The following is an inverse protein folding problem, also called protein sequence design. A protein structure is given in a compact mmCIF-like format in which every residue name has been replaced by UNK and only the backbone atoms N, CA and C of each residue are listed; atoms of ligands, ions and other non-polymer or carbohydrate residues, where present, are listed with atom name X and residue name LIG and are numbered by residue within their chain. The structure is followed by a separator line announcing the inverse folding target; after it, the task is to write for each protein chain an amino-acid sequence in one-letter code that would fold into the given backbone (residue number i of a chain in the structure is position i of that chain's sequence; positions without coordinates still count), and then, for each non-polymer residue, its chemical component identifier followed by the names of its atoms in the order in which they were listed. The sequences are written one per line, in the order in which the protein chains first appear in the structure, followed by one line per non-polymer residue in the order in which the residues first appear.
data_IF_748738337319
#
_entry.id   IF_748738337319
#
_cell.length_a   1.000
_cell.length_b   1.000
_cell.length_c   1.000
_cell.angle_alpha   90.00
_cell.angle_beta   90.00
_cell.angle_gamma   90.00
#
_symmetry.space_group_name_H-M   'P 1'
#
loop_
_entity.id
_entity.type
_entity.pdbx_description
1 polymer ?
#
# COMPACT_ATOMS: atom_id res chain seq x y z
N UNK A 1 31.08 35.92 30.37
CA UNK A 1 30.97 35.06 29.69
C UNK A 1 29.17 34.77 28.88
N UNK A 2 29.40 34.97 27.93
CA UNK A 2 27.97 34.77 26.75
C UNK A 2 27.76 33.37 26.56
N UNK A 3 26.73 32.89 27.48
CA UNK A 3 26.43 31.63 27.58
C UNK A 3 25.35 31.16 26.01
N UNK A 4 26.44 30.35 25.02
CA UNK A 4 26.16 30.09 24.30
C UNK A 4 25.13 28.90 23.98
N UNK A 5 24.73 28.17 24.95
CA UNK A 5 23.48 27.22 25.24
C UNK A 5 22.29 28.18 25.15
N UNK A 6 22.24 29.47 25.39
CA UNK A 6 20.96 30.00 25.55
C UNK A 6 20.48 30.19 23.77
N UNK A 7 21.57 30.52 23.32
CA UNK A 7 20.90 30.59 21.86
C UNK A 7 20.94 29.32 20.67
N UNK A 8 21.20 28.23 21.50
CA UNK A 8 21.10 26.80 20.89
C UNK A 8 19.18 26.77 21.83
N UNK A 9 19.27 26.91 22.88
CA UNK A 9 17.39 26.68 23.00
C UNK A 9 16.64 27.76 22.47
N UNK A 10 17.31 29.13 21.89
CA UNK A 10 15.91 29.86 21.40
C UNK A 10 15.94 29.65 19.68
N UNK A 11 17.08 28.88 19.10
CA UNK A 11 16.92 28.12 17.55
C UNK A 11 16.10 26.55 18.01
N UNK A 12 15.88 26.23 18.82
CA UNK A 12 15.13 24.65 19.07
C UNK A 12 13.70 25.27 19.11
N UNK A 13 13.64 26.48 20.44
CA UNK A 13 12.46 26.89 19.93
C UNK A 13 11.71 27.67 18.70
N UNK A 14 12.69 28.04 18.12
CA UNK A 14 11.99 28.80 16.66
C UNK A 14 11.50 27.83 15.88
N UNK A 15 12.37 26.80 15.57
CA UNK A 15 12.15 25.33 14.64
C UNK A 15 10.61 24.79 15.21
N UNK A 16 10.61 24.46 16.43
CA UNK A 16 9.46 23.87 16.83
C UNK A 16 7.95 25.19 16.48
N UNK A 17 8.35 26.38 16.55
CA UNK A 17 7.61 26.89 16.66
C UNK A 17 6.79 27.57 14.48
N UNK A 18 7.82 27.20 13.51
CA UNK A 18 7.64 27.15 12.73
C UNK A 18 7.44 26.04 12.23
N UNK A 19 6.38 24.77 13.08
CA UNK A 19 6.06 23.88 12.50
C UNK A 19 4.65 24.33 11.52
N UNK A 20 4.63 24.18 10.41
CA UNK A 20 3.54 24.96 9.34
C UNK A 20 2.47 24.27 9.36
N UNK A 21 1.45 25.23 9.02
CA UNK A 21 -0.03 24.92 9.34
C UNK A 21 -0.19 24.06 8.39
N UNK A 22 0.11 22.73 8.70
CA UNK A 22 -0.12 21.64 7.68
C UNK A 22 -1.81 21.62 7.48
N UNK A 23 -1.61 22.29 6.14
CA UNK A 23 -3.32 21.57 5.29
C UNK A 23 -3.83 20.51 6.07
N UNK A 24 -5.29 20.34 5.90
CA UNK A 24 -5.91 19.17 5.99
C UNK A 24 -5.91 18.00 4.95
N UNK A 25 -4.72 17.89 5.30
CA UNK A 25 -3.66 16.61 4.04
C UNK A 25 -4.84 15.07 4.36
N UNK A 26 -5.39 14.83 3.41
CA UNK A 26 -6.71 13.73 3.11
C UNK A 26 -5.81 12.78 2.72
N UNK A 27 -5.41 12.01 3.63
CA UNK A 27 -4.72 10.61 3.72
C UNK A 27 -5.55 9.81 4.44
N UNK A 28 -5.97 8.69 3.71
CA UNK A 28 -6.75 7.46 4.09
C UNK A 28 -5.47 6.38 4.29
N UNK A 29 -5.57 6.12 6.03
CA UNK A 29 -4.66 4.78 6.17
C UNK A 29 -5.98 3.89 6.85
N UNK A 30 -5.55 2.48 6.75
CA UNK A 30 -6.39 1.79 7.50
C UNK A 30 -5.81 0.35 6.45
N UNK A 31 -6.46 -0.64 7.54
CA UNK A 31 -5.99 -2.27 7.11
C UNK A 31 -6.47 -2.97 5.51
N UNK A 32 -5.82 -3.70 5.42
CA UNK A 32 -6.23 -4.13 3.78
C UNK A 32 -6.42 -5.74 4.58
N UNK A 33 -7.38 -6.69 3.75
CA UNK A 33 -7.66 -7.91 3.90
C UNK A 33 -7.84 -8.05 2.19
N UNK A 34 -6.81 -9.04 1.33
CA UNK A 34 -7.03 -9.23 0.23
C UNK A 34 -7.07 -11.08 -0.05
N UNK A 35 -7.69 -11.28 -1.13
CA UNK A 35 -7.73 -13.00 -1.41
C UNK A 35 -7.32 -13.00 -2.85
N UNK A 36 -6.21 -13.99 -2.88
CA UNK A 36 -5.40 -13.58 -4.49
C UNK A 36 -5.59 -15.36 -4.83
N UNK A 37 -5.41 -15.20 -6.17
CA UNK A 37 -5.49 -16.68 -6.56
C UNK A 37 -3.96 -16.62 -7.76
N UNK A 38 -3.26 -17.58 -7.30
CA UNK A 38 -2.02 -17.48 -8.36
C UNK A 38 -1.03 -18.58 -8.23
N UNK A 39 -1.55 -19.73 -8.79
CA UNK A 39 -1.36 -21.02 -9.20
C UNK A 39 -1.50 -21.64 -7.22
N UNK A 40 -2.35 -21.33 -6.58
CA UNK A 40 -2.84 -21.04 -5.31
C UNK A 40 -3.56 -20.08 -4.59
N UNK A 41 -4.04 -20.63 -3.41
CA UNK A 41 -4.43 -19.71 -2.73
C UNK A 41 -3.66 -18.65 -1.89
N UNK A 42 -3.64 -17.50 -2.08
CA UNK A 42 -3.25 -16.74 -1.18
C UNK A 42 -3.65 -15.58 -0.71
N UNK A 43 -3.81 -15.52 0.89
CA UNK A 43 -4.87 -14.92 1.69
C UNK A 43 -3.07 -13.65 1.91
N UNK A 44 -3.53 -11.80 1.42
CA UNK A 44 -2.82 -10.93 2.30
C UNK A 44 -3.85 -10.13 3.10
N UNK A 45 -2.85 -9.75 3.77
CA UNK A 45 -2.91 -8.25 5.26
C UNK A 45 -2.12 -7.92 5.44
N UNK A 46 -2.61 -6.46 5.65
CA UNK A 46 -1.61 -5.48 6.32
C UNK A 46 -2.24 -4.06 5.95
N UNK A 47 -1.40 -3.32 5.98
CA UNK A 47 -2.04 -1.69 6.18
C UNK A 47 -1.65 -1.17 4.63
N UNK A 48 -2.25 -0.47 4.60
CA UNK A 48 -2.01 0.87 3.26
C UNK A 48 -2.32 2.17 4.12
N UNK A 49 -1.62 3.14 3.24
CA UNK A 49 -1.40 4.41 3.30
C UNK A 49 -1.50 5.04 1.62
N UNK A 50 -2.82 6.06 1.63
CA UNK A 50 -2.97 6.27 0.36
C UNK A 50 -3.38 8.46 0.29
N UNK A 51 -2.66 8.85 -0.52
CA UNK A 51 -2.27 10.42 -0.13
C UNK A 51 -2.80 10.66 -1.63
N UNK A 52 -3.22 12.30 -1.56
CA UNK A 52 -3.72 12.52 -3.02
C UNK A 52 -2.42 12.95 -3.60
N UNK A 53 -2.17 12.86 -4.79
CA UNK A 53 -1.09 13.63 -5.36
C UNK A 53 -1.02 14.73 -6.29
N UNK A 54 -2.17 14.91 -7.10
CA UNK A 54 -2.51 16.27 -7.69
C UNK A 54 -3.97 16.00 -8.28
N UNK A 55 -4.63 17.17 -8.10
CA UNK A 55 -6.41 17.00 -8.14
C UNK A 55 -6.82 15.69 -7.57
N UNK A 56 -7.47 14.94 -8.21
CA UNK A 56 -8.49 13.81 -7.60
C UNK A 56 -7.77 12.13 -8.12
N UNK A 57 -6.04 12.50 -8.17
CA UNK A 57 -5.10 11.45 -8.44
C UNK A 57 -4.85 11.23 -7.23
N UNK A 58 -4.67 9.21 -7.29
CA UNK A 58 -4.42 9.36 -5.33
C UNK A 58 -3.33 8.24 -5.75
N UNK A 59 -2.10 8.13 -5.13
CA UNK A 59 -1.70 7.38 -4.86
C UNK A 59 -1.65 6.56 -3.59
N UNK A 60 -1.06 5.35 -3.49
CA UNK A 60 -1.72 4.55 -2.11
C UNK A 60 -0.34 3.07 -2.30
N UNK A 61 0.18 3.46 -1.26
CA UNK A 61 1.43 2.50 -0.56
C UNK A 61 0.68 1.23 0.19
N UNK A 62 0.79 0.17 -0.12
CA UNK A 62 0.68 -0.92 0.47
C UNK A 62 1.94 -1.61 1.39
N UNK A 63 1.86 -2.34 2.36
CA UNK A 63 2.55 -2.90 3.18
C UNK A 63 2.08 -3.98 4.22
N UNK A 64 1.77 -5.17 3.27
CA UNK A 64 1.13 -6.09 3.27
C UNK A 64 2.20 -7.98 3.63
N UNK A 65 1.40 -9.27 4.56
CA UNK A 65 1.92 -10.53 4.56
C UNK A 65 1.22 -11.39 3.82
N UNK A 66 1.62 -12.07 2.94
CA UNK A 66 1.20 -12.93 2.04
C UNK A 66 1.23 -14.20 2.63
N UNK A 67 0.15 -14.68 3.46
CA UNK A 67 -0.17 -16.22 3.71
C UNK A 67 -0.27 -17.14 2.72
N UNK A 68 0.71 -18.04 1.93
CA UNK A 68 0.24 -19.15 1.51
C UNK A 68 0.47 -20.20 1.71
N UNK A 69 -0.33 -20.98 1.34
CA UNK A 69 -0.71 -22.91 1.86
C UNK A 69 0.14 -24.01 0.60
N UNK A 70 0.59 -23.02 -0.72
CA UNK A 70 1.15 -23.62 -1.51
C UNK A 70 1.78 -24.93 -1.36
N UNK A 71 1.83 -26.37 -1.61
CA UNK A 71 2.67 -27.49 -1.39
C UNK A 71 2.67 -28.02 -0.24
N UNK A 72 1.57 -28.02 0.79
CA UNK A 72 2.14 -28.36 2.10
C UNK A 72 2.58 -28.09 3.21
N UNK A 73 3.02 -26.57 2.84
CA UNK A 73 4.07 -25.44 3.59
C UNK A 73 3.33 -24.42 3.40
N UNK A 74 3.33 -24.03 4.61
CA UNK A 74 2.52 -22.51 5.40
C UNK A 74 3.98 -21.64 5.13
N UNK A 75 3.69 -20.42 3.84
CA UNK A 75 4.76 -19.51 4.14
C UNK A 75 4.05 -18.29 4.38
N UNK A 76 5.22 -17.15 4.82
CA UNK A 76 4.72 -15.73 4.55
C UNK A 76 5.68 -14.48 3.86
N UNK A 77 5.11 -14.14 3.14
CA UNK A 77 6.00 -13.23 2.60
C UNK A 77 5.58 -12.13 2.39
N UNK A 78 6.61 -11.11 3.41
CA UNK A 78 6.27 -9.75 3.19
C UNK A 78 6.35 -9.33 1.79
N UNK A 79 5.18 -8.04 1.46
CA UNK A 79 4.67 -7.77 0.35
C UNK A 79 4.52 -6.33 0.49
N UNK A 80 5.62 -5.16 -0.25
CA UNK A 80 5.13 -4.02 -0.94
C UNK A 80 4.21 -3.58 -2.19
N UNK A 81 3.65 -2.95 -1.92
CA UNK A 81 2.88 -2.55 -3.58
C UNK A 81 2.82 -0.88 -3.68
N UNK A 82 2.56 -0.60 -4.32
CA UNK A 82 2.29 1.12 -5.24
C UNK A 82 0.75 0.94 -6.25
N UNK A 83 -0.10 1.76 -5.72
CA UNK A 83 -0.86 1.58 -6.56
C UNK A 83 -1.56 3.12 -6.77
N UNK A 84 -1.61 3.48 -7.93
CA UNK A 84 -1.92 5.03 -8.34
C UNK A 84 -3.65 4.53 -9.28
N UNK A 85 -4.11 5.59 -9.06
CA UNK A 85 -6.06 5.58 -9.09
C UNK A 85 -6.11 7.22 -10.11
N UNK A 86 -6.47 7.21 -11.09
CA UNK A 86 -6.31 8.04 -12.13
C UNK A 86 -7.66 9.02 -11.23
N UNK A 87 -8.60 8.66 -11.20
CA UNK A 87 -9.53 9.44 -10.43
C UNK A 87 -10.01 8.76 -9.25
N UNK A 88 -11.43 9.91 -8.47
CA UNK A 88 -11.95 9.19 -7.69
C UNK A 88 -13.65 9.01 -7.39
N UNK A 89 -13.73 8.52 -8.33
CA UNK A 89 -14.85 8.05 -8.51
C UNK A 89 -15.30 6.51 -7.88
N UNK A 90 -16.91 6.09 -7.67
CA UNK A 90 -17.54 5.22 -7.08
C UNK A 90 -16.85 4.09 -7.92
N UNK A 91 -16.70 4.15 -9.35
CA UNK A 91 -16.01 2.75 -10.37
C UNK A 91 -14.69 3.58 -10.95
N UNK A 92 -13.56 2.83 -10.62
CA UNK A 92 -12.34 3.70 -11.17
C UNK A 92 -11.25 2.75 -11.45
N UNK A 93 -10.88 2.99 -12.68
CA UNK A 93 -9.83 1.99 -13.19
C UNK A 93 -8.38 2.13 -12.38
N UNK A 94 -7.59 1.02 -11.97
CA UNK A 94 -6.31 1.23 -11.20
C UNK A 94 -5.06 0.74 -11.94
N UNK A 95 -3.87 1.12 -11.64
CA UNK A 95 -2.88 -0.15 -12.15
C UNK A 95 -2.12 0.06 -11.14
N UNK A 96 -1.40 -1.41 -10.20
CA UNK A 96 -0.85 -1.72 -9.02
C UNK A 96 0.68 -2.31 -9.60
N UNK A 97 1.45 -2.24 -8.98
CA UNK A 97 2.74 -3.03 -9.19
C UNK A 97 2.93 -3.71 -7.18
N UNK A 98 2.95 -5.34 -7.23
CA UNK A 98 3.09 -5.59 -6.14
C UNK A 98 4.49 -5.80 -6.29
N UNK A 99 5.36 -6.04 -5.48
CA UNK A 99 6.51 -6.43 -4.81
C UNK A 99 6.97 -7.26 -3.98
N UNK A 100 7.82 -8.66 -4.22
CA UNK A 100 8.21 -8.89 -3.01
C UNK A 100 9.49 -9.38 -3.21
N UNK A 101 10.11 -10.25 -2.36
CA UNK A 101 11.35 -10.39 -2.50
C UNK A 101 11.62 -11.67 -3.63
N UNK A 102 10.88 -12.15 -4.44
CA UNK A 102 10.81 -13.10 -5.17
C UNK A 102 10.18 -12.67 -6.68
N UNK A 103 9.12 -11.67 -6.57
CA UNK A 103 8.78 -11.25 -7.56
C UNK A 103 7.81 -10.00 -7.88
N UNK A 104 8.09 -9.59 -8.80
CA UNK A 104 7.42 -8.24 -9.53
C UNK A 104 6.06 -8.66 -10.05
N UNK A 105 4.99 -8.10 -9.86
CA UNK A 105 3.39 -8.12 -9.95
C UNK A 105 2.94 -7.16 -10.55
N UNK A 106 2.72 -7.01 -11.64
CA UNK A 106 2.24 -5.72 -12.14
C UNK A 106 1.11 -6.46 -12.30
N UNK A 107 -0.25 -5.25 -12.16
CA UNK A 107 -1.53 -5.31 -12.08
C UNK A 107 -2.70 -4.58 -12.30
N UNK A 108 -3.78 -4.79 -13.27
CA UNK A 108 -4.64 -3.66 -13.29
C UNK A 108 -6.03 -4.19 -13.18
N UNK A 109 -7.07 -2.91 -12.63
CA UNK A 109 -7.96 -3.35 -12.00
C UNK A 109 -9.12 -2.10 -11.99
N UNK A 110 -9.80 -2.64 -11.53
CA UNK A 110 -11.45 -1.95 -10.66
C UNK A 110 -11.53 -1.43 -9.81
N UNK A 111 -11.97 -0.18 -8.74
CA UNK A 111 -11.62 -0.09 -7.96
C UNK A 111 -13.26 0.51 -7.38
N UNK A 112 -14.03 -0.19 -6.47
CA UNK A 112 -15.51 0.57 -6.00
C UNK A 112 -14.94 1.23 -4.74
N UNK A 113 -15.08 2.65 -4.65
CA UNK A 113 -15.03 3.44 -3.97
C UNK A 113 -13.81 3.32 -3.16
N UNK A 114 -12.68 3.16 -3.92
CA UNK A 114 -11.19 2.51 -2.87
C UNK A 114 -11.60 1.32 -1.91
N UNK A 115 -12.59 1.33 -1.84
CA UNK A 115 -12.85 0.40 -0.74
C UNK A 115 -12.62 -1.48 -1.06
N UNK A 116 -13.22 -1.39 -2.32
CA UNK A 116 -13.13 -2.95 -2.78
C UNK A 116 -12.62 -3.17 -4.20
N UNK A 117 -11.41 -3.77 -4.53
CA UNK A 117 -10.74 -3.53 -6.12
C UNK A 117 -10.27 -5.06 -6.51
N UNK A 118 -11.07 -4.85 -7.69
CA UNK A 118 -10.95 -6.61 -8.36
C UNK A 118 -9.69 -6.18 -9.31
N UNK A 119 -8.73 -6.79 -9.27
CA UNK A 119 -7.98 -6.81 -10.19
C UNK A 119 -7.03 -8.06 -10.68
N UNK A 120 -6.02 -7.95 -11.91
CA UNK A 120 -5.66 -9.24 -12.62
C UNK A 120 -4.15 -8.44 -12.80
N UNK A 121 -3.40 -9.64 -12.99
CA UNK A 121 -2.11 -9.51 -13.52
C UNK A 121 -0.78 -10.56 -13.62
N UNK A 122 -0.10 -10.18 -13.49
CA UNK A 122 1.33 -11.27 -14.16
C UNK A 122 2.27 -11.36 -13.03
N UNK A 123 2.35 -12.22 -12.59
CA UNK A 123 4.26 -12.24 -11.80
C UNK A 123 5.32 -12.67 -12.46
N UNK A 124 6.04 -11.80 -12.58
CA UNK A 124 7.19 -11.73 -13.32
C UNK A 124 8.32 -12.66 -11.78
N UNK A 125 9.31 -13.59 -11.81
CA UNK A 125 10.00 -13.79 -10.99
C UNK A 125 11.45 -13.09 -11.36
N UNK A 126 11.73 -12.72 -10.15
CA UNK A 126 13.01 -11.60 -10.29
C UNK A 126 14.13 -12.45 -9.50
N UNK A 127 13.62 -13.11 -8.58
CA UNK A 127 14.63 -13.98 -7.71
C UNK A 127 14.23 -15.73 -7.66
N UNK A 128 15.02 -16.14 -8.30
CA UNK A 128 14.69 -17.93 -7.99
C UNK A 128 14.83 -18.44 -6.69
N UNK A 129 13.86 -18.76 -5.93
CA UNK A 129 14.33 -19.65 -4.67
C UNK A 129 14.01 -21.09 -5.14
N UNK A 130 14.87 -21.68 -4.81
CA UNK A 130 14.68 -22.92 -5.22
C UNK A 130 13.73 -24.24 -4.15
N UNK A 131 13.30 -23.36 -2.73
CA UNK A 131 12.37 -24.21 -2.07
C UNK A 131 11.25 -24.03 -1.96
N UNK A 132 10.38 -23.57 -3.27
CA UNK A 132 8.98 -22.49 -3.02
C UNK A 132 8.66 -22.38 -4.83
N UNK A 133 7.69 -22.99 -4.63
CA UNK A 133 6.80 -22.51 -6.10
C UNK A 133 6.94 -21.15 -6.38
N UNK A 134 7.64 -20.75 -7.65
CA UNK A 134 7.75 -19.45 -7.60
C UNK A 134 6.18 -18.84 -7.92
N UNK A 135 5.57 -17.96 -7.45
CA UNK A 135 4.93 -17.18 -7.66
C UNK A 135 4.90 -16.58 -8.99
N UNK A 136 4.34 -17.14 -9.65
CA UNK A 136 4.79 -16.62 -11.33
C UNK A 136 4.03 -17.19 -12.25
N UNK A 137 2.84 -16.03 -12.97
CA UNK A 137 1.86 -16.65 -13.94
C UNK A 137 0.78 -15.69 -13.55
N UNK A 138 -0.35 -15.79 -14.19
CA UNK A 138 -1.40 -15.02 -14.08
C UNK A 138 -2.01 -15.02 -12.20
N UNK A 139 -2.52 -13.70 -11.98
CA UNK A 139 -2.91 -13.26 -10.92
C UNK A 139 -4.59 -12.82 -10.46
N UNK A 140 -5.53 -13.27 -10.02
CA UNK A 140 -6.82 -12.53 -10.03
C UNK A 140 -6.82 -12.24 -8.54
N UNK A 141 -6.67 -11.04 -7.73
CA UNK A 141 -7.11 -10.52 -6.72
C UNK A 141 -8.06 -10.13 -6.30
N UNK A 142 -9.22 -10.13 -4.99
CA UNK A 142 -10.20 -9.01 -4.74
C UNK A 142 -9.78 -8.47 -2.78
N UNK A 143 -9.49 -7.05 -3.13
CA UNK A 143 -9.10 -6.98 -1.86
C UNK A 143 -10.31 -6.19 -1.04
N UNK A 144 -10.42 -6.28 0.00
CA UNK A 144 -11.36 -4.93 1.04
C UNK A 144 -10.64 -4.28 1.59
N UNK A 145 -10.65 -2.98 1.65
CA UNK A 145 -9.77 -2.00 2.52
C UNK A 145 -10.46 -1.24 3.31
N UNK A 146 -10.49 -0.95 4.60
CA UNK A 146 -10.96 -0.59 5.63
C UNK A 146 -10.38 0.87 5.70
N UNK A 147 -11.02 2.06 6.15
CA UNK A 147 -10.31 2.94 6.08
C UNK A 147 -10.73 3.62 7.54
N UNK A 148 -9.36 3.54 8.29
CA UNK A 148 -9.56 4.27 9.63
C UNK A 148 -10.16 5.76 10.09
N UNK A 149 -9.01 6.11 9.08
CA UNK A 149 -9.18 7.55 8.82
C UNK A 149 -10.53 8.51 8.04
N UNK A 150 -11.25 7.78 7.88
CA UNK A 150 -12.61 8.28 7.34
C UNK A 150 -13.07 9.37 8.31
N UNK A 151 -12.45 11.07 8.19
CA UNK A 151 -13.52 12.32 8.40
C UNK A 151 -14.69 12.12 7.96
N UNK A 152 -15.78 11.52 8.47
CA UNK A 152 -16.99 12.04 8.31
C UNK A 152 -17.53 13.27 8.93
N UNK A 153 -17.16 14.46 8.12
CA UNK A 153 -18.00 15.49 8.56
C UNK A 153 -18.90 15.15 7.51
N UNK A 154 -20.22 14.53 7.94
CA UNK A 154 -21.63 14.49 7.25
C UNK A 154 -22.00 15.82 7.80
#
# INVERSE_FOLDING_TARGET
MRNKSVYWLCCIVIYFAFGGKAKAQDYLVGPTLSYQFQKGSIVKTGAYFAFPFSGDHIIRADATANFTWTQSKFAVIPEGALSYYPQTYVLTPFVRAELTPYTLTPKVGVSLATLLDLDFGYGFSIKKKTDYQPIKGFAVSLRFSIPLNYRLNL
#
